data_IF_169602131379
#
_entry.id   IF_169602131379
#
_cell.length_a   1.000
_cell.length_b   1.000
_cell.length_c   1.000
_cell.angle_alpha   90.00
_cell.angle_beta   90.00
_cell.angle_gamma   90.00
#
_symmetry.space_group_name_H-M   'P 1'
#
loop_
_entity.id
_entity.type
_entity.pdbx_description
1 polymer ?
#
# COMPACT_ATOMS: atom_id res chain seq x y z
N UNK A 1 6.84 3.52 -8.02
CA UNK A 1 6.93 2.27 -6.97
C UNK A 1 8.31 2.13 -6.35
N UNK A 2 8.38 2.23 -5.05
CA UNK A 2 9.65 1.15 -4.24
C UNK A 2 9.40 0.56 -3.34
N UNK A 3 10.37 -0.82 -3.60
CA UNK A 3 10.37 -2.02 -2.65
C UNK A 3 11.83 -1.94 -2.03
N UNK A 4 11.40 -1.56 -0.70
CA UNK A 4 12.86 -1.66 0.30
C UNK A 4 12.90 -2.93 1.34
N UNK A 5 13.55 -3.61 0.86
CA UNK A 5 13.13 -4.95 2.12
C UNK A 5 14.75 -4.72 3.24
N UNK A 6 14.03 -4.74 4.64
CA UNK A 6 15.15 -4.79 5.66
C UNK A 6 14.97 -5.68 6.40
N UNK A 7 16.21 -6.18 6.62
CA UNK A 7 16.67 -7.38 7.85
C UNK A 7 16.32 -7.08 8.84
N UNK A 8 15.27 -7.70 9.74
CA UNK A 8 14.90 -7.39 11.13
C UNK A 8 16.35 -8.22 11.89
N UNK A 9 16.11 -8.12 13.54
CA UNK A 9 16.61 -9.03 14.37
C UNK A 9 16.22 -10.15 13.98
N UNK A 10 17.03 -11.60 14.93
CA UNK A 10 16.32 -13.02 14.48
C UNK A 10 15.73 -13.31 13.39
N UNK A 11 16.59 -13.05 12.18
CA UNK A 11 15.98 -13.42 10.76
C UNK A 11 14.86 -13.27 10.22
N UNK A 12 14.32 -12.17 10.75
CA UNK A 12 13.21 -11.48 10.54
C UNK A 12 12.94 -10.67 9.46
N UNK A 13 12.09 -10.58 8.62
CA UNK A 13 12.55 -9.42 7.28
C UNK A 13 10.99 -8.75 7.42
N UNK A 14 11.11 -7.10 7.08
CA UNK A 14 10.00 -6.10 6.86
C UNK A 14 10.37 -6.05 5.44
N UNK A 15 8.65 -5.72 4.51
CA UNK A 15 9.07 -5.33 2.93
C UNK A 15 8.30 -4.46 3.24
N UNK A 16 8.86 -3.46 2.76
CA UNK A 16 8.38 -1.85 2.70
C UNK A 16 7.83 -1.98 1.30
N UNK A 17 7.06 -1.57 1.08
CA UNK A 17 6.20 -1.10 -0.22
C UNK A 17 5.90 0.63 -0.79
N UNK A 18 6.80 1.12 -1.16
CA UNK A 18 5.99 2.42 -1.61
C UNK A 18 5.47 2.92 -2.55
N UNK A 19 4.36 3.77 -2.66
CA UNK A 19 3.81 3.54 -4.06
C UNK A 19 3.26 5.48 -4.27
N UNK A 20 2.93 6.11 -5.28
CA UNK A 20 2.23 7.13 -5.29
C UNK A 20 1.17 6.96 -6.58
N UNK A 21 -0.04 7.20 -6.09
CA UNK A 21 -0.95 6.76 -7.33
C UNK A 21 -1.02 8.02 -8.43
N UNK A 22 -0.94 7.90 -9.62
CA UNK A 22 -1.23 8.86 -10.22
C UNK A 22 -1.98 9.88 -10.39
N UNK A 23 -2.07 10.99 -11.06
CA UNK A 23 -2.92 11.84 -10.51
C UNK A 23 -3.75 11.89 -12.01
N UNK A 24 -3.39 10.77 -13.24
CA UNK A 24 -3.89 11.04 -14.53
C UNK A 24 -4.99 9.77 -14.19
N UNK A 25 -6.28 10.08 -14.87
CA UNK A 25 -7.23 8.89 -14.71
C UNK A 25 -6.83 7.55 -15.27
N UNK A 26 -6.39 8.02 -16.58
CA UNK A 26 -6.09 6.84 -17.48
C UNK A 26 -4.98 5.71 -17.18
N UNK A 27 -4.62 6.34 -15.61
CA UNK A 27 -2.89 5.19 -15.38
C UNK A 27 -3.43 4.54 -14.42
N UNK A 28 -4.71 4.97 -13.67
CA UNK A 28 -4.83 4.29 -12.97
C UNK A 28 -5.25 2.65 -12.89
N UNK A 29 -5.28 2.06 -13.68
CA UNK A 29 -5.89 0.24 -13.90
C UNK A 29 -4.32 -0.22 -14.10
N UNK A 30 -3.25 0.54 -14.82
CA UNK A 30 -1.73 0.34 -14.93
C UNK A 30 -1.55 0.06 -13.57
N UNK A 31 -1.92 1.09 -13.14
CA UNK A 31 -0.71 1.20 -11.52
C UNK A 31 -1.62 0.36 -10.76
N UNK A 32 -3.01 -0.05 -10.44
CA UNK A 32 -3.29 -1.26 -9.78
C UNK A 32 -2.54 -2.67 -10.25
N UNK A 33 -2.09 -3.02 -11.53
CA UNK A 33 -1.46 -4.33 -11.92
C UNK A 33 -0.01 -4.05 -11.63
N UNK A 34 0.56 -2.82 -11.25
CA UNK A 34 1.34 -2.83 -10.91
C UNK A 34 2.08 -2.90 -9.60
N UNK A 35 1.30 -2.37 -8.72
CA UNK A 35 1.43 -2.50 -7.32
C UNK A 35 0.54 -4.24 -7.35
N UNK A 36 -0.17 -5.07 -7.88
CA UNK A 36 -0.48 -6.14 -7.62
C UNK A 36 0.47 -6.91 -7.83
N UNK A 37 1.26 -6.71 -8.89
CA UNK A 37 2.12 -7.78 -9.49
C UNK A 37 3.57 -7.42 -8.41
N UNK A 38 3.74 -6.56 -7.78
CA UNK A 38 4.87 -6.22 -6.83
C UNK A 38 4.70 -7.01 -5.77
N UNK A 39 3.12 -7.10 -5.44
CA UNK A 39 2.85 -7.40 -3.86
C UNK A 39 2.68 -9.17 -3.70
N UNK A 40 2.76 -9.71 -5.43
CA UNK A 40 2.53 -10.91 -5.76
C UNK A 40 4.26 -11.87 -5.48
N UNK A 41 5.11 -10.66 -6.07
CA UNK A 41 6.64 -11.32 -5.96
C UNK A 41 7.40 -11.17 -4.53
N UNK A 42 6.54 -10.45 -3.32
CA UNK A 42 6.82 -10.45 -2.32
C UNK A 42 7.00 -11.67 -1.57
N UNK A 43 7.84 -12.22 -0.96
CA UNK A 43 8.02 -13.58 -0.20
C UNK A 43 6.94 -13.05 1.23
N UNK A 44 6.43 -14.74 1.08
CA UNK A 44 5.48 -14.37 2.21
C UNK A 44 6.17 -14.71 3.71
N UNK A 45 6.27 -13.25 3.63
CA UNK A 45 7.11 -12.93 5.42
C UNK A 45 5.73 -12.35 5.89
N UNK A 46 6.51 -12.26 7.55
CA UNK A 46 5.43 -11.97 8.89
C UNK A 46 5.30 -10.18 8.32
N UNK A 47 6.18 -9.78 7.81
CA UNK A 47 5.89 -8.07 7.82
C UNK A 47 5.89 -7.95 6.57
N UNK A 48 4.52 -7.09 6.00
CA UNK A 48 4.28 -6.36 4.74
C UNK A 48 3.84 -4.79 5.33
N UNK A 49 4.62 -3.56 4.77
CA UNK A 49 4.17 -2.38 5.53
C UNK A 49 3.96 -2.12 3.42
N UNK A 50 2.45 -1.72 2.77
CA UNK A 50 2.23 -1.18 2.22
C UNK A 50 2.11 0.91 2.46
N UNK A 51 2.72 1.50 2.21
CA UNK A 51 2.71 3.08 2.11
C UNK A 51 2.74 3.71 1.09
N UNK A 52 2.02 5.08 1.07
CA UNK A 52 2.46 5.47 -0.05
C UNK A 52 1.06 7.22 0.14
N UNK A 53 0.89 7.77 -1.25
CA UNK A 53 0.01 8.77 -1.48
C UNK A 53 -0.50 7.58 -2.13
N UNK A 54 -1.91 8.23 -2.08
CA UNK A 54 -3.28 7.03 -2.62
C UNK A 54 -4.34 7.41 -3.61
N UNK A 55 -3.85 9.04 -3.40
CA UNK A 55 -4.98 10.04 -3.29
C UNK A 55 -6.35 9.65 -2.57
N UNK A 56 -6.33 8.76 -1.29
CA UNK A 56 -7.88 8.39 -1.36
C UNK A 56 -8.51 9.06 -0.42
N UNK A 57 -9.46 9.44 -0.44
CA UNK A 57 -10.80 9.74 0.05
C UNK A 57 -11.18 9.16 1.35
N UNK A 58 -9.76 9.46 2.57
CA UNK A 58 -9.99 8.48 3.71
C UNK A 58 -11.29 8.94 4.79
N UNK A 59 -11.87 7.84 4.68
CA UNK A 59 -13.41 8.75 5.73
C UNK A 59 -14.50 8.43 4.87
N UNK A 60 -14.61 8.67 4.18
CA UNK A 60 -16.18 8.79 2.93
C UNK A 60 -16.73 7.59 3.38
N UNK A 61 -16.06 6.48 3.50
CA UNK A 61 -16.99 4.83 3.24
C UNK A 61 -16.29 4.39 4.80
N UNK A 62 -16.27 4.70 5.79
CA UNK A 62 -15.90 4.35 6.90
C UNK A 62 -16.56 3.21 7.40
N UNK A 63 -17.91 3.54 7.24
CA UNK A 63 -19.07 2.64 7.68
C UNK A 63 -18.66 1.33 7.62
N UNK A 64 -18.84 0.96 6.26
CA UNK A 64 -17.99 -0.02 5.43
C UNK A 64 -16.35 -0.70 5.75
N UNK A 65 -15.35 0.47 6.05
CA UNK A 65 -14.22 -0.35 6.27
C UNK A 65 -13.68 -0.37 7.89
N UNK A 66 -13.73 -1.64 8.79
CA UNK A 66 -13.80 -2.18 9.78
C UNK A 66 -12.23 -2.20 9.60
N UNK A 67 -11.36 -1.73 10.51
CA UNK A 67 -10.16 -1.80 11.40
C UNK A 67 -9.64 -0.39 10.12
N UNK A 68 -9.92 0.13 9.83
CA UNK A 68 -9.74 1.37 9.22
C UNK A 68 -9.12 2.58 10.08
N UNK A 69 -8.66 3.42 10.35
CA UNK A 69 -7.98 4.67 10.96
C UNK A 69 -8.02 5.93 10.25
N UNK A 70 -8.80 6.80 10.58
CA UNK A 70 -9.24 8.55 9.45
C UNK A 70 -10.49 8.15 9.60
N UNK A 71 -10.78 9.85 9.59
CA UNK A 71 -11.58 10.42 9.89
C UNK A 71 -12.03 11.20 8.21
N UNK A 72 -13.85 11.28 7.83
CA UNK A 72 -13.68 11.94 6.73
C UNK A 72 -13.04 13.50 7.20
N UNK A 73 -11.98 14.34 6.14
CA UNK A 73 -12.28 15.94 6.62
C UNK A 73 -13.35 16.89 6.38
N UNK A 74 -13.57 17.11 7.11
CA UNK A 74 -14.95 18.42 6.70
C UNK A 74 -14.72 19.32 5.79
#
# INVERSE_FOLDING_TARGET
MVILRLKLQQAKALILVQVYEPNLEGEYDTFLEEVQYALSEVPNTKFLILMGDFNAYVGLDAENWNGVIGKKRP
#
